data_IF_643104886828
#
_entry.id   IF_643104886828
#
_cell.length_a   1.000
_cell.length_b   1.000
_cell.length_c   1.000
_cell.angle_alpha   90.00
_cell.angle_beta   90.00
_cell.angle_gamma   90.00
#
_symmetry.space_group_name_H-M   'P 1'
#
loop_
_entity.id
_entity.type
_entity.pdbx_description
1 polymer ?
#
# COMPACT_ATOMS: atom_id res chain seq x y z
N UNK A 1 16.11 -16.38 -14.61
CA UNK A 1 16.01 -15.58 -14.74
C UNK A 1 14.38 -15.10 -15.01
N UNK A 2 13.61 -14.91 -14.19
CA UNK A 2 12.58 -14.62 -13.61
C UNK A 2 11.52 -14.08 -15.31
N UNK A 3 11.17 -14.56 -16.21
CA UNK A 3 10.27 -13.08 -16.74
C UNK A 3 9.42 -12.63 -16.16
N UNK A 4 9.21 -11.70 -16.89
CA UNK A 4 8.41 -10.56 -16.40
C UNK A 4 7.27 -10.04 -17.30
N UNK A 5 6.05 -10.11 -16.81
CA UNK A 5 4.57 -9.80 -17.99
C UNK A 5 5.21 -8.78 -19.14
N UNK A 6 5.14 -8.74 -20.18
CA UNK A 6 5.65 -7.69 -20.90
C UNK A 6 5.02 -5.63 -20.70
N UNK A 7 3.56 -6.23 -20.09
CA UNK A 7 2.89 -4.88 -20.00
C UNK A 7 3.39 -4.20 -18.17
N UNK A 8 3.51 -5.41 -17.08
CA UNK A 8 4.41 -5.04 -16.24
C UNK A 8 6.11 -4.49 -16.50
N UNK A 9 6.68 -5.01 -17.07
CA UNK A 9 8.26 -4.40 -17.57
C UNK A 9 7.81 -2.94 -18.50
N UNK A 10 6.94 -2.45 -19.28
CA UNK A 10 6.39 -1.16 -19.77
C UNK A 10 6.00 -0.57 -18.69
N UNK A 11 4.91 -0.79 -17.83
CA UNK A 11 5.09 0.32 -16.49
C UNK A 11 5.79 0.29 -15.53
N UNK A 12 6.58 -0.51 -15.87
CA UNK A 12 7.67 -0.57 -14.40
C UNK A 12 9.01 0.91 -15.18
N UNK A 13 8.97 0.83 -16.45
CA UNK A 13 9.94 1.32 -17.28
C UNK A 13 9.54 2.66 -17.70
N UNK A 14 8.23 2.89 -17.87
CA UNK A 14 7.91 4.04 -18.59
C UNK A 14 6.70 5.02 -17.48
N UNK A 15 5.90 5.98 -18.20
CA UNK A 15 4.79 6.61 -17.91
C UNK A 15 3.83 5.91 -18.02
N UNK A 16 3.57 4.48 -18.75
CA UNK A 16 2.42 4.24 -18.81
C UNK A 16 1.51 3.26 -17.64
N UNK A 17 0.56 3.02 -17.11
CA UNK A 17 0.15 2.12 -16.87
C UNK A 17 0.20 0.85 -17.67
N UNK A 18 -0.27 0.06 -16.87
CA UNK A 18 -0.39 -1.88 -17.03
C UNK A 18 -1.59 -1.89 -18.11
N UNK A 19 -2.42 -0.83 -17.95
CA UNK A 19 -3.82 -0.51 -19.16
C UNK A 19 -3.47 -0.10 -20.42
N UNK A 20 -3.06 0.78 -19.96
CA UNK A 20 -2.39 1.39 -20.81
C UNK A 20 -1.10 0.54 -22.08
N UNK A 21 -0.25 0.11 -21.12
CA UNK A 21 0.65 -0.90 -22.02
C UNK A 21 -0.06 -1.98 -22.53
N UNK A 22 -1.47 -2.68 -22.16
CA UNK A 22 -1.99 -3.45 -22.93
C UNK A 22 -2.56 -3.30 -24.23
N UNK A 23 -3.19 -1.97 -24.22
CA UNK A 23 -3.40 -1.31 -25.44
C UNK A 23 -2.25 -0.72 -26.46
N UNK A 24 -1.51 -0.57 -25.81
CA UNK A 24 -0.42 -0.63 -27.19
C UNK A 24 0.06 -1.66 -27.52
N UNK A 25 -0.10 -2.80 -26.61
CA UNK A 25 0.70 -4.22 -27.15
C UNK A 25 -0.48 -4.67 -28.14
N UNK A 26 -1.87 -4.48 -27.76
CA UNK A 26 -2.87 -4.61 -28.70
C UNK A 26 -2.67 -4.08 -29.83
N UNK A 27 -2.20 -2.86 -30.20
CA UNK A 27 -2.45 -1.63 -31.09
C UNK A 27 -1.06 -2.16 -31.87
N UNK A 28 -0.47 -3.17 -31.67
CA UNK A 28 0.51 -3.49 -32.57
C UNK A 28 2.53 -2.67 -32.39
N UNK A 29 1.64 -1.89 -31.28
CA UNK A 29 3.12 -0.51 -30.91
C UNK A 29 4.07 -0.98 -29.87
N UNK A 30 4.12 -1.65 -29.65
CA UNK A 30 5.33 -2.71 -29.03
C UNK A 30 6.00 -3.61 -29.93
N UNK A 31 7.11 -3.65 -29.83
CA UNK A 31 8.18 -4.55 -30.62
C UNK A 31 9.26 -5.30 -29.79
N UNK A 32 10.02 -6.22 -29.69
CA UNK A 32 10.76 -6.88 -28.67
C UNK A 32 11.73 -7.48 -30.09
N UNK A 33 12.91 -6.65 -29.50
CA UNK A 33 14.31 -7.33 -30.90
C UNK A 33 13.92 -7.06 -32.40
N UNK A 34 12.91 -6.00 -32.14
CA UNK A 34 12.74 -5.50 -33.93
C UNK A 34 11.00 -6.20 -34.34
N UNK A 35 10.41 -7.15 -33.57
CA UNK A 35 9.58 -8.01 -33.97
C UNK A 35 8.20 -7.41 -33.25
N UNK A 36 7.33 -7.05 -34.03
CA UNK A 36 5.74 -6.56 -33.15
C UNK A 36 5.42 -7.67 -32.40
N UNK A 37 5.12 -7.56 -31.44
CA UNK A 37 3.92 -8.43 -30.26
C UNK A 37 2.57 -7.57 -29.76
N UNK A 38 1.68 -8.34 -30.43
CA UNK A 38 0.45 -7.96 -29.78
C UNK A 38 0.12 -8.82 -29.01
N UNK A 39 0.09 -10.37 -28.25
CA UNK A 39 0.10 -11.05 -27.55
C UNK A 39 0.16 -10.50 -26.08
N UNK A 40 -0.92 -10.24 -25.32
CA UNK A 40 -0.76 -9.97 -23.79
C UNK A 40 -0.06 -10.77 -23.10
N UNK A 41 -0.20 -12.48 -23.21
CA UNK A 41 0.51 -12.92 -22.34
C UNK A 41 2.10 -12.73 -22.62
N UNK A 42 2.27 -12.18 -23.08
CA UNK A 42 3.83 -11.99 -23.78
C UNK A 42 4.76 -11.72 -22.53
N UNK A 43 6.53 -12.41 -22.04
CA UNK A 43 6.75 -12.19 -21.36
C UNK A 43 8.23 -11.80 -21.73
N UNK A 44 8.71 -10.88 -20.79
CA UNK A 44 10.03 -10.99 -21.29
C UNK A 44 11.51 -10.76 -20.11
N UNK A 45 12.36 -10.45 -20.74
CA UNK A 45 13.90 -10.70 -19.59
C UNK A 45 14.22 -9.51 -19.75
N UNK A 46 14.91 -8.94 -18.73
CA UNK A 46 15.80 -7.90 -18.46
C UNK A 46 16.69 -7.04 -19.51
N UNK A 47 16.98 -8.43 -20.22
CA UNK A 47 18.53 -7.97 -22.01
C UNK A 47 17.20 -7.97 -22.75
N UNK A 48 16.11 -8.06 -22.97
CA UNK A 48 15.21 -7.87 -24.30
C UNK A 48 15.24 -6.66 -24.30
N UNK A 49 15.56 -6.63 -25.87
CA UNK A 49 14.95 -4.94 -26.56
C UNK A 49 14.18 -4.04 -26.59
N UNK A 50 13.25 -3.98 -25.54
CA UNK A 50 11.66 -3.62 -25.85
C UNK A 50 11.76 -1.82 -26.62
N UNK A 51 10.74 -2.07 -27.20
CA UNK A 51 10.40 -0.69 -28.11
C UNK A 51 9.03 -0.12 -28.05
N UNK A 52 8.73 0.75 -27.69
CA UNK A 52 7.54 1.11 -28.27
C UNK A 52 7.69 2.62 -29.37
N UNK A 53 7.12 2.53 -30.13
CA UNK A 53 6.98 3.23 -31.39
C UNK A 53 8.38 3.13 -31.70
N UNK A 54 8.65 2.22 -32.29
CA UNK A 54 10.46 2.15 -32.46
C UNK A 54 11.56 2.62 -31.32
N UNK A 55 10.92 3.59 -30.45
CA UNK A 55 11.99 3.81 -29.58
C UNK A 55 12.06 3.10 -28.22
N UNK A 56 13.52 2.70 -27.98
CA UNK A 56 13.66 1.55 -27.17
C UNK A 56 13.45 2.13 -25.68
N UNK A 57 13.00 1.21 -24.90
CA UNK A 57 12.52 1.80 -23.53
C UNK A 57 13.71 1.31 -22.57
N UNK A 58 14.31 2.46 -21.72
CA UNK A 58 15.52 2.68 -20.80
C UNK A 58 14.82 2.30 -19.38
N UNK A 59 15.40 1.41 -19.47
CA UNK A 59 15.51 0.21 -18.17
C UNK A 59 15.80 1.57 -16.87
N UNK A 60 14.83 1.74 -16.10
CA UNK A 60 14.58 2.86 -14.87
C UNK A 60 15.76 2.34 -13.77
N UNK A 61 16.93 3.25 -13.80
CA UNK A 61 18.05 3.42 -12.53
C UNK A 61 17.71 3.66 -10.92
N UNK A 62 17.24 5.29 -10.87
CA UNK A 62 16.79 5.51 -10.05
C UNK A 62 15.21 5.80 -9.68
N UNK A 63 15.05 5.60 -8.91
CA UNK A 63 13.36 6.10 -7.93
C UNK A 63 13.40 7.05 -6.68
N UNK A 64 12.04 7.69 -6.74
CA UNK A 64 12.20 8.76 -5.81
C UNK A 64 10.66 7.58 -4.21
N UNK A 65 10.68 8.08 -3.38
CA UNK A 65 10.26 7.73 -2.69
C UNK A 65 9.75 8.96 -1.67
N UNK A 66 8.04 8.99 -1.35
CA UNK A 66 7.83 10.37 -0.73
C UNK A 66 6.96 9.70 0.50
N UNK A 67 7.33 10.15 1.56
CA UNK A 67 6.37 9.92 2.69
C UNK A 67 4.86 11.47 2.54
N UNK A 68 3.72 10.65 2.41
CA UNK A 68 2.37 11.60 2.77
C UNK A 68 1.55 11.49 3.82
N UNK A 69 1.44 12.70 4.56
CA UNK A 69 0.36 12.32 5.83
C UNK A 69 -0.81 12.34 5.26
N UNK A 70 -1.79 11.47 4.88
CA UNK A 70 -2.87 11.40 4.19
C UNK A 70 -3.95 12.12 5.25
N UNK A 71 -4.63 12.49 4.53
CA UNK A 71 -6.08 12.88 5.72
C UNK A 71 -7.06 12.07 5.51
N UNK A 72 -8.21 11.78 6.74
CA UNK A 72 -9.88 11.36 6.96
C UNK A 72 -10.72 12.26 5.01
N UNK A 73 -10.83 11.27 4.48
CA UNK A 73 -11.49 12.17 3.62
C UNK A 73 -11.13 12.07 2.23
N UNK A 74 -10.20 11.19 2.37
CA UNK A 74 -9.28 10.95 0.73
C UNK A 74 -9.00 9.97 0.56
N UNK A 75 -9.39 9.26 -0.71
CA UNK A 75 -9.23 7.94 -1.67
C UNK A 75 -7.73 7.81 -1.45
N UNK A 76 -7.37 6.51 -1.36
CA UNK A 76 -6.30 6.57 -2.40
C UNK A 76 -6.62 5.40 -3.45
N UNK A 77 -6.46 6.57 -4.58
CA UNK A 77 -7.17 5.99 -5.81
C UNK A 77 -6.53 6.99 -7.08
N UNK A 78 -6.21 6.54 -8.05
CA UNK A 78 -6.23 7.95 -9.08
C UNK A 78 -7.50 8.40 -9.85
N UNK A 79 -8.42 7.87 -9.30
CA UNK A 79 -10.56 8.39 -10.03
C UNK A 79 -10.88 7.69 -9.20
N UNK A 80 -11.92 8.37 -8.73
CA UNK A 80 -12.75 7.77 -8.30
C UNK A 80 -14.27 8.62 -8.78
N UNK A 81 -15.32 7.29 -9.46
CA UNK A 81 -16.20 7.62 -10.24
C UNK A 81 -17.78 7.98 -9.57
N UNK A 82 -17.43 8.55 -8.30
CA UNK A 82 -18.12 9.51 -7.27
C UNK A 82 -17.75 10.48 -7.07
N UNK A 83 -16.99 11.35 -7.30
CA UNK A 83 -16.18 12.39 -7.09
C UNK A 83 -15.92 12.65 -5.58
N UNK A 84 -15.31 11.62 -5.17
CA UNK A 84 -14.83 11.82 -3.40
C UNK A 84 -13.03 11.88 -4.16
N UNK A 85 -13.24 12.83 -3.19
CA UNK A 85 -11.52 13.53 -3.13
C UNK A 85 -10.85 12.55 -2.56
N UNK A 86 -9.25 12.90 -3.81
CA UNK A 86 -8.28 11.23 -3.76
C UNK A 86 -7.54 12.31 -3.06
N UNK A 87 -6.28 11.23 -3.03
CA UNK A 87 -4.92 12.02 -2.56
C UNK A 87 -4.44 12.48 -3.52
N UNK A 88 -4.65 12.41 -4.94
CA UNK A 88 -3.59 13.19 -5.83
C UNK A 88 -4.55 14.79 -6.45
N UNK A 89 -5.41 14.83 -5.20
CA UNK A 89 -6.22 15.93 -5.77
C UNK A 89 -5.61 16.92 -4.79
N UNK A 90 -4.52 16.25 -3.71
CA UNK A 90 -4.57 17.13 -2.63
C UNK A 90 -2.34 17.35 -2.62
N UNK A 91 -2.11 16.01 -3.44
CA UNK A 91 -0.47 15.91 -3.62
C UNK A 91 -0.17 16.88 -5.04
N UNK A 92 0.89 16.97 -4.97
CA UNK A 92 1.83 17.92 -6.12
C UNK A 92 1.36 17.27 -7.70
N UNK A 93 1.02 18.17 -8.68
CA UNK A 93 1.03 17.41 -9.86
C UNK A 93 2.39 16.43 -10.19
N UNK A 94 3.79 16.69 -9.86
CA UNK A 94 4.28 16.16 -9.93
C UNK A 94 4.44 14.29 -9.40
N UNK A 95 3.69 14.54 -8.28
CA UNK A 95 3.24 13.33 -7.99
C UNK A 95 2.06 12.20 -8.90
N UNK A 96 1.69 12.87 -9.24
CA UNK A 96 0.63 12.16 -10.40
C UNK A 96 0.69 10.41 -11.05
N UNK A 97 2.17 10.52 -11.34
CA UNK A 97 2.56 9.33 -11.90
C UNK A 97 2.71 8.30 -10.52
N UNK A 98 2.92 8.83 -9.35
CA UNK A 98 3.51 7.73 -8.24
C UNK A 98 2.37 7.21 -7.85
N UNK A 99 2.90 5.81 -7.38
CA UNK A 99 2.07 4.87 -6.66
C UNK A 99 2.33 4.77 -5.14
N UNK A 100 0.99 4.16 -4.96
CA UNK A 100 1.20 4.43 -3.43
C UNK A 100 1.55 2.74 -2.92
N UNK A 101 2.17 2.54 -1.60
CA UNK A 101 2.23 1.41 -1.37
C UNK A 101 1.11 1.00 -0.36
N UNK A 102 0.43 0.48 -0.95
CA UNK A 102 -0.85 -0.24 -0.21
C UNK A 102 -1.73 1.03 0.07
N UNK A 103 -2.79 0.86 0.77
CA UNK A 103 -3.67 1.72 0.78
C UNK A 103 -4.00 1.96 2.71
N UNK A 104 -4.52 3.07 2.51
CA UNK A 104 -5.40 3.29 3.72
C UNK A 104 -6.88 4.15 3.76
N UNK A 105 -7.61 3.35 4.51
CA UNK A 105 -9.09 3.35 4.09
C UNK A 105 -9.73 5.15 4.19
N UNK A 106 -10.62 5.67 3.66
CA UNK A 106 -11.44 6.87 3.50
C UNK A 106 -11.06 7.66 4.64
N UNK A 107 -11.86 6.85 5.68
CA UNK A 107 -11.86 7.28 7.08
C UNK A 107 -10.52 6.97 7.88
N UNK A 108 -9.63 6.86 7.67
CA UNK A 108 -8.37 6.30 7.97
C UNK A 108 -6.89 7.52 7.38
N UNK A 109 -6.27 8.04 8.85
CA UNK A 109 -5.45 9.16 8.16
C UNK A 109 -3.81 8.59 8.87
N UNK A 110 -2.78 8.96 8.12
CA UNK A 110 -1.32 8.99 8.22
C UNK A 110 -0.42 9.10 7.46
N UNK A 111 0.57 7.96 7.86
CA UNK A 111 1.65 7.32 6.93
C UNK A 111 1.29 7.03 5.56
N UNK A 112 1.63 7.05 4.27
CA UNK A 112 1.14 6.49 2.82
C UNK A 112 2.45 6.85 2.40
N UNK A 113 3.02 5.93 2.41
CA UNK A 113 4.17 5.56 1.15
C UNK A 113 3.91 5.87 -0.23
N UNK A 114 4.31 6.98 -1.09
CA UNK A 114 4.32 6.62 -2.68
C UNK A 114 5.72 6.56 -3.62
N UNK A 115 5.67 6.52 -4.24
CA UNK A 115 7.18 5.79 -4.97
C UNK A 115 6.56 6.19 -6.64
N UNK A 116 7.39 6.47 -7.46
CA UNK A 116 7.14 6.32 -9.13
C UNK A 116 7.90 4.77 -9.52
N UNK A 117 7.82 4.09 -8.39
CA UNK A 117 9.00 2.46 -8.87
C UNK A 117 7.81 1.67 -8.40
N UNK A 118 6.70 0.95 -9.30
CA UNK A 118 5.80 0.50 -8.99
C UNK A 118 6.31 -1.10 -8.68
N UNK A 119 7.65 -1.51 -8.81
CA UNK A 119 7.78 -2.70 -8.15
C UNK A 119 8.36 -2.42 -6.75
N UNK A 120 8.95 -1.49 -6.52
CA UNK A 120 9.25 -1.22 -4.95
C UNK A 120 8.07 -1.15 -4.67
N UNK A 121 7.41 -0.29 -4.41
CA UNK A 121 5.64 -0.25 -3.95
C UNK A 121 5.32 -1.86 -3.79
N UNK A 122 4.93 -2.67 -4.85
CA UNK A 122 5.12 -4.18 -4.46
C UNK A 122 5.63 -4.90 -3.49
N UNK A 123 6.81 -4.51 -3.24
CA UNK A 123 7.97 -5.64 -2.80
C UNK A 123 7.62 -4.95 -1.47
N UNK A 124 7.37 -3.27 -0.77
CA UNK A 124 7.50 -3.06 0.17
C UNK A 124 5.25 -3.26 0.62
N UNK A 125 4.44 -3.70 -0.22
CA UNK A 125 3.39 -4.38 0.09
C UNK A 125 3.45 -5.23 0.39
N UNK A 126 3.96 -6.53 0.08
CA UNK A 126 3.96 -7.76 0.42
C UNK A 126 5.11 -8.16 1.42
N UNK A 127 5.76 -6.70 2.43
CA UNK A 127 7.00 -7.41 3.07
C UNK A 127 5.87 -7.36 4.71
N UNK A 128 6.60 -8.06 5.38
CA UNK A 128 6.05 -8.52 6.58
C UNK A 128 6.80 -6.89 7.40
N UNK A 129 7.12 -5.96 7.39
CA UNK A 129 7.38 -5.15 8.32
C UNK A 129 6.14 -4.49 8.75
N UNK A 130 6.84 -3.96 9.83
CA UNK A 130 6.05 -3.53 10.79
C UNK A 130 5.16 -2.02 10.90
N UNK A 131 4.15 -2.39 10.99
CA UNK A 131 3.01 -1.04 10.42
C UNK A 131 2.72 -0.78 12.21
N UNK A 132 2.89 0.66 12.75
CA UNK A 132 2.31 1.16 13.73
C UNK A 132 1.39 1.96 13.48
N UNK A 133 0.24 1.81 14.53
CA UNK A 133 -1.65 2.58 14.41
C UNK A 133 -1.50 3.19 15.62
N UNK A 134 -2.09 4.01 15.60
CA UNK A 134 -2.96 4.77 17.15
C UNK A 134 -4.14 4.94 16.56
N UNK A 135 -5.31 3.92 17.86
CA UNK A 135 -6.25 3.35 17.18
C UNK A 135 -7.64 5.11 18.32
N UNK A 136 -8.79 4.86 18.56
CA UNK A 136 -9.55 4.94 19.16
C UNK A 136 -10.89 4.29 18.80
N UNK A 137 -11.26 3.13 19.72
CA UNK A 137 -12.10 1.86 19.72
C UNK A 137 -13.97 2.82 20.71
N UNK A 138 -14.55 2.73 19.85
CA UNK A 138 -15.99 2.33 20.99
C UNK A 138 -16.34 1.46 21.74
N UNK A 139 -16.12 1.73 23.23
CA UNK A 139 -16.53 0.35 24.03
C UNK A 139 -14.94 0.28 24.82
N UNK A 140 -15.07 -0.91 26.14
CA UNK A 140 -14.12 -1.05 27.01
C UNK A 140 -13.28 -2.56 25.96
N UNK A 141 -12.24 -2.57 25.88
CA UNK A 141 -11.02 -3.43 25.44
C UNK A 141 -11.14 -4.55 26.79
N UNK A 142 -11.77 -5.91 26.45
CA UNK A 142 -11.87 -6.93 27.09
C UNK A 142 -10.90 -7.34 27.69
N UNK A 143 -10.83 -8.62 28.72
CA UNK A 143 -9.79 -9.98 28.61
C UNK A 143 -9.59 -10.43 26.95
N UNK A 144 -10.62 -10.79 26.60
CA UNK A 144 -10.84 -11.66 25.22
C UNK A 144 -10.34 -11.20 24.03
N UNK A 145 -10.06 -9.73 24.14
CA UNK A 145 -10.07 -8.57 22.86
C UNK A 145 -8.05 -9.22 23.33
N UNK A 146 -8.29 -8.58 24.33
CA UNK A 146 -6.23 -8.47 25.08
C UNK A 146 -5.86 -10.20 24.31
N UNK A 147 -6.29 -11.23 24.99
CA UNK A 147 -6.05 -12.94 24.74
C UNK A 147 -6.01 -12.97 22.70
N UNK A 148 -7.00 -12.01 22.22
CA UNK A 148 -7.23 -12.15 20.70
C UNK A 148 -5.86 -11.61 20.17
N UNK A 149 -5.62 -10.49 20.61
CA UNK A 149 -4.45 -9.67 20.14
C UNK A 149 -2.99 -10.37 20.54
N UNK A 150 -3.19 -10.94 21.65
CA UNK A 150 -1.81 -11.83 21.96
C UNK A 150 -1.19 -12.88 21.26
N UNK A 151 -2.74 -13.76 20.95
CA UNK A 151 -3.10 -15.06 20.46
C UNK A 151 -3.22 -15.10 19.09
N UNK A 152 -3.64 -14.18 18.62
CA UNK A 152 -4.24 -13.94 16.96
C UNK A 152 -5.90 -14.63 17.46
N UNK A 153 -6.25 -14.59 15.76
CA UNK A 153 -7.55 -15.27 16.11
C UNK A 153 -8.37 -15.42 14.53
N UNK A 154 -9.11 -16.73 14.55
CA UNK A 154 -9.77 -16.79 13.25
C UNK A 154 -11.01 -16.40 13.71
N UNK A 155 -11.41 -15.69 12.95
CA UNK A 155 -12.87 -15.22 13.12
C UNK A 155 -13.82 -15.78 12.00
N UNK A 156 -14.62 -16.65 12.06
CA UNK A 156 -15.75 -17.23 11.15
C UNK A 156 -16.48 -16.16 10.56
N UNK A 157 -16.83 -14.86 10.96
CA UNK A 157 -17.63 -13.68 10.85
C UNK A 157 -16.56 -12.11 10.83
N UNK A 158 -15.83 -12.19 9.82
CA UNK A 158 -15.41 -10.86 9.84
C UNK A 158 -15.67 -9.42 9.32
N UNK A 159 -16.99 -9.84 8.48
CA UNK A 159 -17.92 -8.30 8.12
C UNK A 159 -18.30 -7.35 8.86
N UNK A 160 -18.48 -7.64 10.49
CA UNK A 160 -18.00 -6.00 11.31
C UNK A 160 -17.15 -5.62 11.00
N UNK A 161 -17.23 -4.08 10.61
CA UNK A 161 -16.06 -3.22 10.39
C UNK A 161 -15.32 -3.26 8.68
N UNK A 162 -15.96 -4.50 8.13
CA UNK A 162 -15.66 -4.45 6.40
C UNK A 162 -16.47 -3.83 5.66
N UNK A 163 -16.02 -3.43 4.85
CA UNK A 163 -16.92 -2.52 3.11
C UNK A 163 -18.38 -3.42 3.25
N UNK A 164 -19.12 -2.68 3.08
CA UNK A 164 -20.52 -3.04 2.94
C UNK A 164 -21.02 -4.15 1.54
N UNK A 165 -19.87 -4.21 0.64
CA UNK A 165 -19.60 -5.12 -0.31
C UNK A 165 -18.93 -5.66 -0.63
N UNK A 166 -18.11 -6.59 0.84
CA UNK A 166 -17.17 -6.92 0.98
C UNK A 166 -17.42 -8.47 0.54
N UNK A 167 -16.90 -9.69 -0.03
CA UNK A 167 -16.82 -10.94 -0.20
C UNK A 167 -16.09 -12.10 0.69
N UNK A 168 -15.20 -11.23 1.15
CA UNK A 168 -14.44 -11.69 2.47
C UNK A 168 -15.29 -12.01 3.76
N UNK A 169 -16.09 -13.18 4.54
CA UNK A 169 -16.72 -13.57 5.73
C UNK A 169 -15.82 -13.86 6.55
N UNK A 170 -15.01 -14.96 6.50
CA UNK A 170 -13.81 -15.57 7.46
C UNK A 170 -12.58 -14.42 7.12
N UNK A 171 -11.86 -14.26 8.65
CA UNK A 171 -10.31 -13.85 8.43
C UNK A 171 -9.69 -14.82 9.63
N UNK A 172 -8.33 -15.16 9.32
CA UNK A 172 -7.48 -14.84 10.14
C UNK A 172 -6.79 -13.79 10.36
N UNK A 173 -6.33 -13.20 11.76
CA UNK A 173 -5.51 -12.32 12.12
C UNK A 173 -4.76 -12.84 13.22
N UNK A 174 -3.18 -12.57 12.56
CA UNK A 174 -2.32 -13.11 13.58
C UNK A 174 -2.27 -12.21 14.65
N UNK A 175 -0.93 -12.91 16.08
CA UNK A 175 -1.23 -12.19 16.64
C UNK A 175 -0.22 -10.83 16.98
N UNK A 176 -0.88 -9.75 17.25
CA UNK A 176 -0.67 -8.26 17.36
C UNK A 176 1.41 -8.27 17.68
N UNK A 177 2.16 -7.72 16.96
CA UNK A 177 3.56 -7.90 17.39
C UNK A 177 4.05 -7.12 18.65
N UNK A 178 2.87 -6.25 19.06
CA UNK A 178 3.01 -5.25 20.02
C UNK A 178 1.72 -4.57 20.20
N UNK A 179 1.29 -4.43 21.22
CA UNK A 179 -0.06 -2.94 21.74
C UNK A 179 0.39 -2.65 23.23
N UNK A 180 -0.16 -1.50 23.10
CA UNK A 180 -0.67 -0.65 24.29
C UNK A 180 -1.85 -0.07 24.18
N UNK A 181 -2.68 -0.58 25.65
CA UNK A 181 -4.02 -0.28 26.10
C UNK A 181 -3.32 1.48 26.85
N UNK A 182 -4.11 2.70 26.29
CA UNK A 182 -3.78 4.12 27.34
C UNK A 182 -4.72 4.28 28.60
N UNK A 183 -6.06 3.83 28.40
CA UNK A 183 -7.07 3.72 29.24
C UNK A 183 -8.32 3.87 28.59
N UNK A 184 -9.47 4.16 29.09
CA UNK A 184 -11.01 3.94 28.44
C UNK A 184 -11.41 5.13 29.03
N UNK A 185 -12.14 6.09 28.52
CA UNK A 185 -13.18 7.33 28.78
C UNK A 185 -14.19 7.74 28.25
N UNK A 186 -15.30 8.32 28.59
CA UNK A 186 -16.26 8.21 27.82
C UNK A 186 -16.81 7.33 27.04
N UNK A 187 -16.86 5.91 27.20
CA UNK A 187 -17.17 5.11 26.61
C UNK A 187 -16.14 4.82 25.44
N UNK A 188 -15.04 4.94 25.19
CA UNK A 188 -13.93 4.63 24.29
C UNK A 188 -13.08 4.70 25.11
N UNK A 189 -12.12 3.36 24.19
CA UNK A 189 -10.77 2.75 24.42
C UNK A 189 -10.11 3.28 23.62
N UNK A 190 -8.74 4.47 24.42
CA UNK A 190 -7.51 4.38 23.02
C UNK A 190 -6.10 3.07 23.42
N UNK A 191 -5.68 3.20 22.33
CA UNK A 191 -4.86 2.06 21.94
C UNK A 191 -3.34 2.64 21.02
N UNK A 192 -2.62 1.89 21.12
CA UNK A 192 -1.22 1.94 20.32
C UNK A 192 -1.80 0.11 20.02
N UNK A 193 -1.13 0.04 18.42
CA UNK A 193 -0.95 -1.58 17.82
C UNK A 193 0.27 -1.41 16.80
N UNK A 194 1.15 -2.58 16.87
CA UNK A 194 2.11 -2.26 16.04
C UNK A 194 1.59 -4.24 15.09
N UNK A 195 1.43 -4.46 14.04
CA UNK A 195 1.12 -5.61 13.34
C UNK A 195 1.81 -5.65 12.14
N UNK A 196 2.28 -6.56 11.30
CA UNK A 196 3.48 -6.97 10.34
C UNK A 196 2.39 -7.40 8.65
N UNK A 197 1.36 -7.05 8.94
CA UNK A 197 -0.09 -7.92 8.38
C UNK A 197 -0.43 -6.21 7.51
N UNK A 198 -1.48 -6.52 6.57
CA UNK A 198 -2.55 -5.42 5.74
C UNK A 198 -3.56 -5.61 5.43
N UNK A 199 -3.99 -7.04 5.52
CA UNK A 199 -5.16 -7.28 5.12
C UNK A 199 -6.31 -6.43 5.24
N UNK A 200 -6.77 -6.67 4.33
CA UNK A 200 -8.57 -5.57 3.60
C UNK A 200 -9.48 -5.16 5.05
N UNK A 201 -8.77 -3.95 5.85
CA UNK A 201 -9.87 -3.44 6.67
C UNK A 201 -9.51 -4.35 8.26
N UNK A 202 -8.17 -4.50 8.24
CA UNK A 202 -7.59 -5.51 9.17
C UNK A 202 -7.89 -5.17 10.58
N UNK A 203 -7.80 -4.09 11.03
CA UNK A 203 -8.34 -3.85 12.26
C UNK A 203 -9.59 -3.24 12.95
N UNK A 204 -10.37 -3.06 11.58
CA UNK A 204 -11.39 -2.47 11.67
C UNK A 204 -12.57 -3.72 11.55
N UNK A 205 -11.85 -5.27 11.08
CA UNK A 205 -12.98 -6.08 11.32
C UNK A 205 -12.17 -6.99 12.37
N UNK A 206 -11.16 -6.71 12.86
CA UNK A 206 -10.48 -7.40 14.06
C UNK A 206 -11.33 -6.85 15.66
N UNK A 207 -11.82 -5.30 15.68
CA UNK A 207 -12.03 -4.79 16.87
C UNK A 207 -13.66 -4.82 16.30
N UNK A 208 -13.89 -5.08 15.02
CA UNK A 208 -15.33 -5.28 14.96
C UNK A 208 -15.99 -6.76 15.31
N UNK A 209 -15.10 -7.87 15.26
CA UNK A 209 -15.36 -8.78 15.67
C UNK A 209 -15.91 -8.97 17.10
N UNK A 210 -15.51 -8.02 17.50
CA UNK A 210 -15.80 -8.00 19.37
C UNK A 210 -16.63 -6.72 19.77
N UNK A 211 -17.92 -6.50 18.89
CA UNK A 211 -18.62 -5.18 18.56
C UNK A 211 -17.65 -3.80 18.81
N UNK A 212 -16.77 -3.55 18.87
CA UNK A 212 -15.64 -2.37 19.27
C UNK A 212 -15.32 -1.83 17.65
N UNK A 213 -16.21 -0.61 17.71
CA UNK A 213 -16.11 0.27 15.86
C UNK A 213 -14.91 1.25 16.47
N UNK A 214 -14.10 1.26 15.15
CA UNK A 214 -12.76 1.48 15.35
C UNK A 214 -13.15 3.35 14.71
N UNK A 215 -13.61 4.02 15.61
CA UNK A 215 -13.64 5.35 15.45
C UNK A 215 -12.70 6.29 15.16
N UNK A 216 -11.26 5.91 15.43
CA UNK A 216 -10.09 6.78 14.53
C UNK A 216 -9.07 5.79 14.71
N UNK A 217 -8.43 5.93 13.18
CA UNK A 217 -6.87 4.34 12.98
C UNK A 217 -6.24 5.68 11.85
N UNK A 218 -4.95 5.38 12.84
CA UNK A 218 -3.92 6.39 12.40
C UNK A 218 -2.75 5.71 12.06
N UNK A 219 -2.51 5.37 10.96
CA UNK A 219 -0.65 4.51 10.71
C UNK A 219 0.32 5.97 11.04
N UNK A 220 1.21 5.66 11.91
CA UNK A 220 2.26 7.00 12.43
C UNK A 220 3.61 6.47 11.82
N UNK A 221 3.72 4.46 11.22
CA UNK A 221 5.00 4.38 11.26
C UNK A 221 4.34 3.15 10.11
N UNK A 222 5.66 2.78 8.90
CA UNK A 222 6.05 2.06 8.52
C UNK A 222 7.45 1.61 8.47
N UNK A 223 7.56 -0.01 8.54
CA UNK A 223 9.40 -0.22 8.87
C UNK A 223 9.55 0.53 9.82
N UNK A 224 11.13 0.99 9.15
CA UNK A 224 11.61 2.18 10.08
C UNK A 224 11.52 4.00 10.08
N UNK A 225 10.34 3.73 9.03
CA UNK A 225 9.78 4.83 8.34
C UNK A 225 8.61 5.75 9.48
N UNK A 226 8.83 6.85 9.50
CA UNK A 226 7.97 7.63 10.66
C UNK A 226 7.42 8.31 10.21
N UNK A 227 6.11 8.88 10.74
CA UNK A 227 4.63 10.18 10.35
C UNK A 227 5.64 11.65 10.97
N UNK A 228 6.47 10.96 11.76
CA UNK A 228 7.00 12.29 12.54
C UNK A 228 5.82 13.53 13.11
N UNK A 229 6.51 14.71 12.68
CA UNK A 229 5.96 15.83 12.62
C UNK A 229 5.11 16.43 11.32
N UNK A 230 5.27 15.61 10.02
CA UNK A 230 4.45 15.91 9.34
C UNK A 230 2.94 15.86 9.63
N UNK A 231 2.30 17.46 9.06
CA UNK A 231 1.40 17.86 9.07
C UNK A 231 0.52 17.10 7.83
N UNK A 232 -1.16 16.93 8.38
CA UNK A 232 -1.83 16.30 7.54
C UNK A 232 -1.50 16.41 6.01
N UNK A 233 -2.34 16.14 4.98
CA UNK A 233 -1.80 16.88 3.83
C UNK A 233 -0.26 17.46 3.19
N UNK A 234 -0.06 17.30 3.98
CA UNK A 234 1.87 17.65 3.85
C UNK A 234 2.43 16.26 3.27
N UNK A 235 3.64 15.99 2.59
CA UNK A 235 4.66 15.21 2.20
C UNK A 235 6.08 15.24 2.01
N UNK A 236 7.08 14.78 2.01
CA UNK A 236 8.28 14.61 2.47
C UNK A 236 9.14 13.73 1.66
N UNK A 237 10.29 13.97 0.85
CA UNK A 237 10.82 13.17 0.17
C UNK A 237 11.69 11.84 1.22
N UNK A 238 11.89 11.11 0.87
CA UNK A 238 12.89 10.50 1.47
C UNK A 238 14.36 10.67 2.10
N UNK A 239 14.81 10.94 3.29
CA UNK A 239 15.51 10.84 3.81
C UNK A 239 16.80 9.71 3.59
N UNK A 240 18.48 10.25 3.54
CA UNK A 240 19.21 9.62 3.01
C UNK A 240 19.32 8.58 3.64
N UNK A 241 19.45 8.31 5.01
CA UNK A 241 18.76 6.87 5.64
C UNK A 241 18.03 5.93 5.76
N UNK A 242 16.85 6.70 5.20
CA UNK A 242 15.75 5.88 4.60
C UNK A 242 15.62 5.29 2.97
N UNK A 243 16.58 5.70 2.56
CA UNK A 243 16.80 5.53 0.98
C UNK A 243 17.89 4.05 1.02
N UNK A 244 18.90 4.17 2.18
CA UNK A 244 19.67 2.97 2.48
C UNK A 244 19.29 2.03 3.27
N UNK A 245 17.91 2.24 3.93
CA UNK A 245 17.46 0.90 4.65
C UNK A 245 16.46 0.34 3.32
N UNK A 246 16.07 1.37 2.56
CA UNK A 246 15.48 1.11 1.53
C UNK A 246 15.92 -0.22 0.63
N UNK A 247 17.41 0.45 -0.13
CA UNK A 247 17.78 -0.32 -0.88
C UNK A 247 18.78 -1.72 0.30
N UNK A 248 19.02 -1.74 1.33
CA UNK A 248 19.24 -3.06 1.69
C UNK A 248 17.59 -4.01 2.13
N UNK A 249 16.92 -3.68 1.81
CA UNK A 249 15.55 -4.28 1.89
C UNK A 249 15.19 -5.09 0.44
N UNK A 250 15.43 -4.11 -0.27
CA UNK A 250 15.34 -4.46 -1.94
C UNK A 250 16.15 -5.16 -2.03
N UNK A 251 17.72 -5.20 -2.01
CA UNK A 251 18.96 -6.33 -2.02
C UNK A 251 18.67 -7.56 -1.16
N UNK A 252 18.33 -7.68 -0.05
CA UNK A 252 17.81 -8.47 1.33
C UNK A 252 16.58 -9.49 0.01
N UNK A 253 15.78 -8.67 -0.18
CA UNK A 253 14.74 -9.05 -1.36
C UNK A 253 14.64 -9.57 -2.47
N UNK A 254 15.86 -9.25 -2.92
CA UNK A 254 16.56 -9.37 -4.41
C UNK A 254 14.99 -8.64 -5.37
N UNK A 255 15.16 -7.82 -5.16
CA UNK A 255 14.08 -6.74 -5.79
C UNK A 255 14.52 -5.78 -6.64
N UNK A 256 14.45 -5.80 -8.02
CA UNK A 256 14.44 -5.26 -9.09
C UNK A 256 14.02 -4.02 -9.64
N UNK A 257 13.98 -3.01 -9.72
CA UNK A 257 13.20 -1.78 -9.95
C UNK A 257 14.00 -0.89 -10.70
#
# INVERSE_FOLDING_TARGET
MEKTRLNKFISHNTNYSRREADELIKAGKVSIAGRVVSDLATSVDEDDKVRINGRLIKLKKEFTVIVYHKQKGELVSKKDDRGRKTIYDTLDKKFAKFVSVGRLDYASEGLLLLTDAPAIATALMNSDLEREYYLKVKGKVTKEVIEAMTNGLFAKDATKGAHAKTTIKSMEFKPFLAYKVFGSSGGYTKLKVIINEGQNRELRRFFGYFDLEVMDLKRVSFGRISLDMLKPGKWRYFENSEYEDLRDFLKVNNVRY
#
